data_IF_195157842215
#
_entry.id   IF_195157842215
#
_cell.length_a   1.000
_cell.length_b   1.000
_cell.length_c   1.000
_cell.angle_alpha   90.00
_cell.angle_beta   90.00
_cell.angle_gamma   90.00
#
_symmetry.space_group_name_H-M   'P 1'
#
loop_
_entity.id
_entity.type
_entity.pdbx_description
1 polymer ?
#
# COMPACT_ATOMS: atom_id res chain seq x y z
N UNK A 1 -49.67 -37.70 -25.30
CA UNK A 1 -49.52 -37.32 -24.08
C UNK A 1 -48.24 -37.32 -23.03
N UNK A 2 -47.69 -38.62 -22.98
CA UNK A 2 -46.22 -38.32 -22.18
C UNK A 2 -45.35 -37.73 -23.17
N UNK A 3 -45.16 -37.15 -23.94
CA UNK A 3 -44.38 -37.02 -24.81
C UNK A 3 -44.19 -35.29 -25.12
N UNK A 4 -45.46 -34.37 -24.86
CA UNK A 4 -45.68 -33.38 -24.50
C UNK A 4 -45.70 -32.63 -22.89
N UNK A 5 -45.69 -33.34 -22.09
CA UNK A 5 -45.53 -33.37 -20.62
C UNK A 5 -43.67 -33.15 -20.21
N UNK A 6 -43.22 -33.44 -21.19
CA UNK A 6 -41.87 -33.83 -21.23
C UNK A 6 -41.40 -32.87 -21.70
N UNK A 7 -41.64 -32.33 -22.97
CA UNK A 7 -41.03 -30.48 -23.06
C UNK A 7 -41.16 -29.54 -22.57
N UNK A 8 -42.85 -29.40 -21.81
CA UNK A 8 -43.06 -28.70 -21.22
C UNK A 8 -42.23 -28.54 -19.32
N UNK A 9 -41.85 -29.51 -19.27
CA UNK A 9 -40.86 -29.46 -18.14
C UNK A 9 -39.50 -29.00 -18.47
N UNK A 10 -39.10 -29.45 -19.54
CA UNK A 10 -37.49 -29.28 -20.34
C UNK A 10 -37.98 -27.53 -20.01
N UNK A 11 -38.59 -27.21 -20.97
CA UNK A 11 -38.48 -25.37 -21.27
C UNK A 11 -38.87 -24.89 -19.38
N UNK A 12 -39.77 -25.24 -18.91
CA UNK A 12 -39.81 -24.70 -17.47
C UNK A 12 -38.34 -24.92 -16.85
N UNK A 13 -37.72 -25.63 -16.93
CA UNK A 13 -36.32 -26.22 -16.20
C UNK A 13 -35.55 -24.98 -16.69
N UNK A 14 -35.40 -24.76 -18.01
CA UNK A 14 -34.38 -23.41 -18.29
C UNK A 14 -34.78 -21.95 -17.98
N UNK A 15 -35.96 -21.80 -17.50
CA UNK A 15 -36.58 -20.42 -16.41
C UNK A 15 -35.78 -20.29 -15.52
N UNK A 16 -35.36 -21.20 -14.93
CA UNK A 16 -34.99 -21.46 -13.41
C UNK A 16 -33.36 -20.54 -13.34
N UNK A 17 -32.59 -20.70 -14.06
CA UNK A 17 -31.33 -20.36 -14.47
C UNK A 17 -31.07 -18.81 -13.99
N UNK A 18 -31.86 -17.88 -14.13
CA UNK A 18 -31.45 -16.19 -14.53
C UNK A 18 -31.53 -16.07 -13.41
N UNK A 19 -31.95 -16.40 -12.20
CA UNK A 19 -31.92 -15.36 -10.91
C UNK A 19 -30.63 -15.48 -10.53
N UNK A 20 -29.19 -15.65 -10.80
CA UNK A 20 -28.53 -15.15 -10.02
C UNK A 20 -28.05 -13.32 -10.29
N UNK A 21 -28.42 -12.33 -10.56
CA UNK A 21 -27.40 -11.23 -10.84
C UNK A 21 -26.97 -10.78 -9.12
N UNK A 22 -25.78 -11.45 -8.85
CA UNK A 22 -24.91 -11.16 -8.17
C UNK A 22 -24.48 -9.52 -8.30
N UNK A 23 -25.52 -8.60 -7.44
CA UNK A 23 -25.11 -7.34 -7.24
C UNK A 23 -23.55 -6.89 -6.98
N UNK A 24 -22.97 -7.22 -8.34
CA UNK A 24 -21.49 -6.82 -8.22
C UNK A 24 -21.13 -5.04 -8.16
N UNK A 25 -20.74 -4.47 -7.22
CA UNK A 25 -20.35 -3.42 -6.96
C UNK A 25 -19.58 -3.03 -8.30
N UNK A 26 -21.17 -2.20 -8.80
CA UNK A 26 -20.49 -1.15 -9.57
C UNK A 26 -19.38 0.39 -9.35
N UNK A 27 -18.91 0.80 -10.50
CA UNK A 27 -18.35 2.14 -10.18
C UNK A 27 -19.83 3.19 -9.71
N UNK A 28 -20.17 2.58 -8.42
CA UNK A 28 -21.25 3.97 -7.99
C UNK A 28 -20.34 4.75 -7.56
N UNK A 29 -20.62 6.39 -8.02
CA UNK A 29 -20.52 7.24 -8.24
C UNK A 29 -20.51 7.95 -6.64
N UNK A 30 -20.62 7.45 -5.88
CA UNK A 30 -20.60 7.90 -4.35
C UNK A 30 -19.37 9.04 -4.49
N UNK A 31 -19.78 10.18 -3.85
CA UNK A 31 -18.66 11.02 -4.13
C UNK A 31 -18.67 12.00 -5.32
N UNK A 32 -19.44 12.26 -6.53
CA UNK A 32 -19.69 12.90 -7.50
C UNK A 32 -18.74 14.29 -6.95
N UNK A 33 -18.65 14.87 -6.44
CA UNK A 33 -18.07 16.23 -5.73
C UNK A 33 -16.77 15.97 -5.95
N UNK A 34 -16.10 14.98 -5.53
CA UNK A 34 -14.51 14.95 -5.05
C UNK A 34 -13.62 15.09 -6.38
N UNK A 35 -14.31 14.61 -7.54
CA UNK A 35 -13.99 13.95 -9.18
C UNK A 35 -12.72 15.22 -9.60
N UNK A 36 -13.79 16.32 -9.58
CA UNK A 36 -13.12 17.37 -10.09
C UNK A 36 -12.24 17.44 -11.48
N UNK A 37 -11.68 17.82 -12.90
CA UNK A 37 -11.11 17.64 -14.06
C UNK A 37 -10.39 16.67 -14.04
N UNK A 38 -10.12 15.68 -13.29
CA UNK A 38 -9.44 14.05 -13.19
C UNK A 38 -9.99 12.96 -14.09
N UNK A 39 -8.73 12.22 -14.71
CA UNK A 39 -9.40 11.08 -15.17
C UNK A 39 -8.79 9.78 -14.52
N UNK A 40 -10.07 9.62 -14.19
CA UNK A 40 -10.48 7.95 -12.66
C UNK A 40 -10.41 6.73 -14.10
N UNK A 41 -10.37 7.01 -14.84
CA UNK A 41 -10.88 5.44 -15.50
C UNK A 41 -9.69 4.36 -15.80
N UNK A 42 -8.21 4.87 -15.05
CA UNK A 42 -6.93 4.06 -15.23
C UNK A 42 -6.62 3.11 -14.07
N UNK A 43 -6.70 3.77 -12.67
CA UNK A 43 -6.34 2.97 -12.12
C UNK A 43 -7.21 3.04 -10.60
N UNK A 44 -8.70 3.46 -10.57
CA UNK A 44 -8.99 3.15 -9.73
C UNK A 44 -10.01 1.76 -9.57
N UNK A 45 -9.79 1.45 -8.48
CA UNK A 45 -10.66 0.21 -7.83
C UNK A 45 -11.61 0.33 -6.77
N UNK A 46 -12.58 -1.16 -7.08
CA UNK A 46 -13.43 -1.21 -5.61
C UNK A 46 -13.46 -2.39 -5.47
N UNK A 47 -14.30 -2.58 -4.09
CA UNK A 47 -14.15 -3.84 -3.57
C UNK A 47 -15.42 -3.29 -2.45
N UNK A 48 -16.14 -5.10 -2.24
CA UNK A 48 -17.17 -5.13 -1.23
C UNK A 48 -16.50 -5.70 -0.35
N UNK A 49 -16.83 -4.39 1.31
CA UNK A 49 -16.10 -4.89 2.60
C UNK A 49 -17.23 -5.04 3.41
N UNK A 50 -17.25 -5.80 4.69
CA UNK A 50 -18.07 -6.01 5.63
C UNK A 50 -17.48 -4.77 6.84
N UNK A 51 -18.19 -4.47 8.10
CA UNK A 51 -18.19 -4.15 8.78
C UNK A 51 -16.72 -4.77 9.57
N UNK A 52 -15.34 -3.91 10.09
CA UNK A 52 -14.33 -4.64 10.54
C UNK A 52 -13.85 -4.62 9.71
N UNK A 53 -13.31 -4.73 8.27
CA UNK A 53 -12.49 -5.41 7.38
C UNK A 53 -11.62 -4.09 6.82
N UNK A 54 -10.48 -4.75 6.19
CA UNK A 54 -9.06 -3.85 5.86
C UNK A 54 -9.07 -4.31 4.69
N UNK A 55 -8.54 -3.13 3.74
CA UNK A 55 -8.28 -3.35 2.23
C UNK A 55 -7.14 -2.85 2.19
N UNK A 56 -6.31 -3.19 1.14
CA UNK A 56 -5.18 -2.36 0.83
C UNK A 56 -4.67 -2.45 -1.15
N UNK A 57 -4.99 -1.31 -1.32
CA UNK A 57 -4.65 -1.62 -3.09
C UNK A 57 -3.10 -0.81 -3.03
N UNK A 58 -2.53 -1.43 -3.88
CA UNK A 58 -1.25 -1.11 -4.73
C UNK A 58 -1.50 -0.26 -6.02
N UNK A 59 -0.54 0.91 -6.50
CA UNK A 59 -0.68 1.62 -7.48
C UNK A 59 0.57 1.91 -7.66
N UNK A 60 0.70 2.38 -8.78
CA UNK A 60 1.50 3.31 -9.38
C UNK A 60 1.42 4.57 -10.09
N UNK A 61 1.98 5.62 -9.62
CA UNK A 61 2.33 6.99 -9.79
C UNK A 61 3.98 7.66 -10.67
N UNK A 62 3.08 7.69 -12.23
CA UNK A 62 4.37 7.98 -13.12
C UNK A 62 4.72 9.30 -13.19
N UNK A 63 6.19 9.74 -12.79
CA UNK A 63 6.34 10.89 -12.60
C UNK A 63 5.76 12.44 -13.41
N UNK A 64 5.95 13.54 -13.08
CA UNK A 64 5.81 14.86 -13.64
C UNK A 64 4.26 14.71 -13.86
N UNK A 65 3.01 14.18 -13.47
CA UNK A 65 1.86 14.11 -13.74
C UNK A 65 1.23 14.44 -12.31
N UNK A 66 0.00 14.73 -12.27
CA UNK A 66 -0.55 15.48 -11.49
C UNK A 66 -1.39 14.42 -11.00
N UNK A 67 -1.67 14.17 -9.73
CA UNK A 67 -2.67 12.96 -9.42
C UNK A 67 -3.56 13.48 -8.34
N UNK A 68 -4.87 13.15 -8.34
CA UNK A 68 -5.73 12.74 -6.92
C UNK A 68 -6.43 11.46 -6.79
N UNK A 69 -6.84 10.95 -5.50
CA UNK A 69 -6.80 10.22 -4.54
C UNK A 69 -7.68 10.34 -3.78
N UNK A 70 -9.04 9.58 -3.90
CA UNK A 70 -9.49 9.42 -2.24
C UNK A 70 -10.37 8.57 -2.67
N UNK A 71 -10.97 7.86 -1.33
CA UNK A 71 -11.77 6.98 -1.23
C UNK A 71 -13.33 7.48 -0.97
N UNK A 72 -14.19 6.38 -1.94
CA UNK A 72 -15.72 6.99 -1.58
C UNK A 72 -16.28 5.61 -0.60
N UNK A 73 -17.17 5.28 0.15
CA UNK A 73 -17.91 4.18 0.65
C UNK A 73 -18.92 4.32 1.08
N UNK A 74 -19.69 3.12 0.66
CA UNK A 74 -21.45 3.27 1.44
C UNK A 74 -21.58 3.88 2.96
N UNK A 75 -22.29 4.90 2.72
CA UNK A 75 -22.75 5.74 3.95
C UNK A 75 -22.96 4.41 5.65
N UNK A 76 -23.35 3.42 4.67
CA UNK A 76 -23.99 2.26 5.91
C UNK A 76 -23.02 1.91 6.40
N UNK A 77 -21.18 1.88 5.70
CA UNK A 77 -20.53 1.49 6.25
C UNK A 77 -19.94 2.18 7.66
N UNK A 78 -20.31 3.09 7.83
CA UNK A 78 -19.83 4.49 8.60
C UNK A 78 -18.41 5.22 8.43
N UNK A 79 -18.11 6.00 9.08
CA UNK A 79 -17.14 6.21 9.39
C UNK A 79 -15.31 5.79 8.58
N UNK A 80 -15.67 5.21 7.57
CA UNK A 80 -14.79 5.01 6.84
C UNK A 80 -13.01 5.53 7.15
N UNK A 81 -12.39 4.86 7.40
CA UNK A 81 -10.72 5.11 7.75
C UNK A 81 -9.76 4.77 6.21
N UNK A 82 -9.27 5.81 6.06
CA UNK A 82 -8.14 5.43 4.67
C UNK A 82 -6.71 6.43 4.86
N UNK A 83 -6.04 5.42 4.61
CA UNK A 83 -3.88 6.57 4.87
C UNK A 83 -3.90 5.93 3.27
N UNK A 84 -2.93 7.37 2.51
CA UNK A 84 -2.02 6.60 1.62
C UNK A 84 -0.75 6.32 2.07
N UNK A 85 -0.05 5.44 2.01
CA UNK A 85 1.01 5.61 2.06
C UNK A 85 2.34 5.15 1.18
N UNK A 86 3.63 5.48 1.01
CA UNK A 86 4.97 5.27 0.43
C UNK A 86 5.83 4.52 1.10
N UNK A 87 5.87 3.17 0.24
CA UNK A 87 6.79 2.40 1.07
C UNK A 87 8.44 2.85 0.87
N UNK A 88 9.22 3.31 1.69
CA UNK A 88 10.22 3.79 1.53
C UNK A 88 11.54 3.18 2.14
N UNK A 89 12.83 2.64 0.98
CA UNK A 89 13.68 1.72 1.37
C UNK A 89 14.92 2.36 2.37
N UNK A 90 14.86 2.06 3.61
CA UNK A 90 15.58 2.90 4.57
C UNK A 90 16.81 1.62 5.14
N UNK A 91 17.93 2.01 5.54
CA UNK A 91 18.99 1.46 6.20
C UNK A 91 19.04 1.69 7.02
N UNK A 92 18.95 0.90 7.94
CA UNK A 92 19.21 0.69 9.51
C UNK A 92 20.31 -0.19 9.92
N UNK A 93 21.18 0.53 10.92
CA UNK A 93 22.74 -0.64 11.29
C UNK A 93 21.99 -1.06 12.90
N UNK A 94 22.22 -2.33 12.89
CA UNK A 94 22.23 -2.81 13.76
C UNK A 94 23.28 -3.59 14.10
N UNK A 95 23.47 -3.81 15.74
CA UNK A 95 24.80 -4.29 16.22
C UNK A 95 24.60 -5.98 15.83
N UNK A 96 25.57 -6.44 15.25
CA UNK A 96 25.59 -7.82 15.15
C UNK A 96 26.11 -8.63 16.06
N UNK A 97 27.34 -8.19 16.40
CA UNK A 97 27.88 -8.84 17.77
C UNK A 97 29.02 -7.88 18.49
N UNK A 98 29.30 -8.55 19.61
CA UNK A 98 30.07 -7.69 20.24
C UNK A 98 31.27 -8.63 20.85
N UNK A 99 32.59 -8.38 20.49
CA UNK A 99 33.40 -9.34 20.17
C UNK A 99 34.50 -8.76 21.38
N UNK A 100 34.62 -9.74 22.46
CA UNK A 100 35.55 -9.56 22.94
C UNK A 100 36.64 -10.23 23.40
N UNK A 101 38.33 -9.34 22.95
CA UNK A 101 39.23 -9.48 23.01
C UNK A 101 40.10 -10.00 24.47
N UNK A 102 40.77 -10.61 24.91
CA UNK A 102 41.53 -10.40 26.09
C UNK A 102 42.85 -10.90 25.67
N UNK A 103 43.43 -9.33 25.78
CA UNK A 103 44.93 -9.38 25.62
C UNK A 103 45.69 -9.65 27.05
N UNK A 104 46.67 -10.62 27.43
CA UNK A 104 47.24 -10.88 28.52
C UNK A 104 48.52 -10.10 28.32
N UNK A 105 48.55 -9.19 28.66
CA UNK A 105 50.43 -8.12 29.12
C UNK A 105 50.72 -8.65 30.02
N UNK A 106 52.26 -9.54 29.59
CA UNK A 106 52.85 -10.10 30.87
C UNK A 106 54.27 -9.10 31.58
N UNK A 107 54.67 -8.80 32.59
CA UNK A 107 55.44 -8.51 32.88
C UNK A 107 57.15 -8.35 32.20
N UNK A 108 57.45 -7.53 32.04
CA UNK A 108 59.53 -7.22 31.49
C UNK A 108 60.11 -6.09 33.01
N UNK A 109 61.16 -6.97 33.07
CA UNK A 109 62.36 -6.32 33.34
C UNK A 109 63.13 -5.38 32.98
N UNK A 110 64.33 -4.47 33.46
CA UNK A 110 64.84 -3.37 33.04
C UNK A 110 65.36 -3.80 31.73
N UNK A 111 65.56 -4.56 31.39
CA UNK A 111 66.28 -5.34 29.83
C UNK A 111 65.51 -5.71 29.07
N UNK A 112 64.22 -5.75 28.80
CA UNK A 112 63.23 -5.38 28.23
C UNK A 112 62.61 -7.41 28.21
N UNK A 113 63.24 -7.96 28.84
CA UNK A 113 62.92 -9.77 28.86
C UNK A 113 61.33 -9.93 29.91
N UNK A 114 60.96 -11.09 29.32
CA UNK A 114 59.72 -11.58 30.25
C UNK A 114 60.53 -11.76 31.50
N UNK A 115 59.68 -11.36 32.53
CA UNK A 115 59.48 -12.38 33.83
C UNK A 115 58.45 -13.20 34.06
N UNK A 116 59.64 -14.43 34.58
CA UNK A 116 58.96 -15.84 34.77
C UNK A 116 59.23 -16.09 36.19
N UNK A 117 57.86 -16.61 37.08
CA UNK A 117 57.46 -17.19 38.04
C UNK A 117 58.48 -18.29 38.07
N UNK A 118 58.41 -19.25 39.45
CA UNK A 118 59.23 -20.19 40.23
C UNK A 118 59.38 -21.61 39.65
N UNK A 119 58.18 -21.47 38.79
CA UNK A 119 57.68 -22.61 38.07
C UNK A 119 57.90 -22.81 36.51
N UNK A 120 58.74 -21.30 35.84
CA UNK A 120 58.90 -21.31 34.54
C UNK A 120 58.05 -20.36 33.74
N UNK A 121 56.53 -19.90 34.37
CA UNK A 121 55.64 -19.91 33.23
C UNK A 121 55.75 -17.75 33.66
N UNK A 122 55.36 -17.46 32.44
CA UNK A 122 54.92 -15.17 32.36
C UNK A 122 54.24 -15.07 33.14
N UNK A 123 55.13 -14.17 33.67
CA UNK A 123 53.66 -13.57 35.14
C UNK A 123 53.37 -12.09 34.41
N UNK A 124 51.80 -12.47 34.99
CA UNK A 124 50.61 -11.52 33.91
C UNK A 124 50.66 -10.19 34.77
N UNK A 125 51.25 -9.29 34.43
CA UNK A 125 51.10 -7.67 34.47
C UNK A 125 49.23 -7.11 34.35
N UNK A 126 49.02 -7.36 33.74
CA UNK A 126 47.57 -6.97 33.56
C UNK A 126 46.52 -7.85 32.38
N UNK A 127 45.08 -8.00 32.07
CA UNK A 127 44.28 -8.27 31.50
C UNK A 127 44.05 -7.16 30.71
N UNK A 128 44.06 -6.57 29.80
CA UNK A 128 43.29 -5.74 28.95
C UNK A 128 42.01 -6.53 28.00
N UNK A 129 40.87 -5.93 27.97
CA UNK A 129 39.97 -6.31 27.64
C UNK A 129 39.58 -5.39 26.13
N UNK A 130 39.37 -5.77 25.04
CA UNK A 130 39.61 -5.03 24.04
C UNK A 130 37.92 -5.31 23.33
N UNK A 131 37.37 -4.76 23.22
CA UNK A 131 35.69 -4.73 23.00
C UNK A 131 35.57 -4.38 21.65
N UNK A 132 35.10 -4.67 20.44
CA UNK A 132 35.07 -4.16 19.13
C UNK A 132 33.35 -4.79 19.16
N UNK A 133 32.93 -3.36 18.39
CA UNK A 133 31.36 -4.28 18.40
C UNK A 133 31.05 -3.75 16.32
N UNK A 134 30.99 -5.55 16.23
CA UNK A 134 30.37 -5.68 15.00
C UNK A 134 29.14 -5.18 14.43
N UNK A 135 28.94 -4.18 13.32
CA UNK A 135 27.63 -3.46 13.14
C UNK A 135 27.29 -4.61 11.52
N UNK A 136 25.99 -4.77 11.86
CA UNK A 136 25.28 -5.68 10.20
C UNK A 136 24.65 -3.95 9.86
N UNK A 137 23.92 -3.92 8.50
CA UNK A 137 23.54 -3.07 7.81
C UNK A 137 22.16 -3.69 7.04
N UNK A 138 21.58 -3.02 7.30
CA UNK A 138 19.91 -4.18 6.61
C UNK A 138 19.41 -2.91 6.18
N UNK A 139 18.68 -3.06 5.07
CA UNK A 139 17.93 -2.46 4.06
C UNK A 139 16.97 -2.99 4.51
N UNK A 140 15.47 -2.13 5.22
CA UNK A 140 14.26 -2.40 5.19
C UNK A 140 13.37 -1.56 4.55
N UNK A 141 12.35 -2.03 3.60
CA UNK A 141 11.00 -1.40 3.74
C UNK A 141 10.31 -0.91 4.63
N UNK A 142 10.06 0.14 4.89
CA UNK A 142 9.30 1.04 5.59
C UNK A 142 7.94 1.47 4.88
N UNK A 143 6.80 1.83 5.00
CA UNK A 143 5.80 2.52 5.15
C UNK A 143 5.33 4.15 5.16
N UNK A 144 5.64 4.85 4.30
CA UNK A 144 5.90 6.09 5.29
C UNK A 144 4.45 6.79 4.55
N UNK A 145 3.47 7.09 6.00
CA UNK A 145 2.26 8.14 5.70
C UNK A 145 2.60 9.07 4.86
N UNK A 146 2.01 9.50 3.40
CA UNK A 146 1.51 10.40 3.28
C UNK A 146 0.18 11.30 3.37
N UNK A 147 -0.46 10.22 3.52
CA UNK A 147 -2.34 10.87 3.96
C UNK A 147 -2.89 9.89 4.72
N UNK A 148 -3.89 10.72 5.60
CA UNK A 148 -4.72 10.03 6.53
C UNK A 148 -5.72 10.87 6.49
N UNK A 149 -7.37 10.58 6.69
CA UNK A 149 -8.27 11.02 6.09
C UNK A 149 -8.46 11.25 7.83
N UNK A 150 -8.30 10.94 8.64
CA UNK A 150 -9.04 10.91 10.34
C UNK A 150 -8.09 12.23 10.71
N UNK A 151 -6.79 12.46 10.50
CA UNK A 151 -6.05 13.71 10.63
C UNK A 151 -6.18 14.72 9.95
N UNK A 152 -6.61 14.70 8.80
CA UNK A 152 -7.08 15.73 7.70
C UNK A 152 -8.43 15.66 6.88
N UNK A 153 -8.90 16.49 8.24
CA UNK A 153 -10.45 15.83 8.35
C UNK A 153 -11.07 17.43 6.85
N UNK A 154 -10.06 18.32 6.77
CA UNK A 154 -10.73 19.54 6.24
C UNK A 154 -10.43 19.58 4.60
N UNK A 155 -9.65 18.14 4.07
CA UNK A 155 -9.39 17.38 2.82
C UNK A 155 -9.86 16.34 2.63
N UNK A 156 -11.09 16.06 1.77
CA UNK A 156 -11.17 15.00 1.25
C UNK A 156 -10.96 13.90 0.66
N UNK A 157 -9.74 14.73 -0.19
CA UNK A 157 -8.75 13.74 -1.31
C UNK A 157 -7.25 14.27 -0.83
N UNK A 158 -6.46 13.25 -1.61
CA UNK A 158 -4.73 13.54 -1.36
C UNK A 158 -4.70 14.00 -2.94
N UNK A 159 -3.86 15.09 -3.06
CA UNK A 159 -3.38 15.35 -4.32
C UNK A 159 -1.93 15.12 -4.43
N UNK A 160 -1.06 14.64 -5.31
CA UNK A 160 0.36 14.49 -5.07
C UNK A 160 0.80 14.69 -6.78
N UNK A 161 2.24 14.97 -7.18
CA UNK A 161 2.75 15.51 -8.18
C UNK A 161 3.91 14.79 -7.84
N UNK A 162 4.43 13.47 -8.16
CA UNK A 162 5.69 12.98 -7.98
C UNK A 162 6.62 13.43 -8.86
N UNK A 163 7.86 13.45 -8.38
CA UNK A 163 9.00 13.57 -8.94
C UNK A 163 9.46 12.71 -10.14
N UNK A 164 9.32 11.61 -9.76
CA UNK A 164 9.36 10.04 -10.30
C UNK A 164 8.85 9.29 -9.72
N UNK A 165 8.55 8.22 -10.84
CA UNK A 165 7.71 6.66 -10.95
C UNK A 165 7.69 6.16 -9.45
N UNK A 166 6.90 6.28 -8.76
CA UNK A 166 6.84 6.26 -7.02
C UNK A 166 5.47 4.63 -7.12
N UNK A 167 5.56 3.76 -6.03
CA UNK A 167 4.64 3.33 -5.92
C UNK A 167 4.11 3.53 -4.80
N UNK A 168 2.89 3.32 -4.56
CA UNK A 168 1.79 4.33 -3.41
C UNK A 168 0.81 2.79 -3.52
N UNK A 169 0.20 2.77 -1.90
CA UNK A 169 -0.49 2.01 -1.07
C UNK A 169 -1.43 2.84 -0.97
N UNK A 170 -2.80 2.37 -0.97
CA UNK A 170 -3.85 2.96 -0.22
C UNK A 170 -4.77 2.18 0.93
N UNK A 171 -4.57 2.33 1.75
CA UNK A 171 -5.18 1.47 2.83
C UNK A 171 -6.51 1.75 3.36
N UNK A 172 -7.69 0.87 3.00
CA UNK A 172 -8.80 1.52 4.07
C UNK A 172 -9.24 0.01 4.90
N UNK A 173 -9.60 1.11 6.05
CA UNK A 173 -10.05 0.26 7.41
C UNK A 173 -11.64 0.64 7.31
N UNK A 174 -12.95 -0.03 7.57
CA UNK A 174 -13.80 -0.26 8.06
C UNK A 174 -14.09 -0.20 9.44
N UNK A 175 -14.84 0.81 9.77
CA UNK A 175 -15.13 0.68 11.38
C UNK A 175 -16.06 -0.81 11.37
N UNK A 176 -15.89 -0.95 12.99
CA UNK A 176 -17.05 -2.38 13.61
C UNK A 176 -18.33 -1.60 13.47
N UNK A 177 -18.95 -2.48 13.19
CA UNK A 177 -20.79 -2.44 12.57
C UNK A 177 -21.83 -3.53 12.52
N UNK A 178 -22.57 -3.54 11.87
CA UNK A 178 -23.64 -4.50 11.81
C UNK A 178 -22.85 -5.54 10.69
N UNK A 179 -22.38 -6.77 11.45
CA UNK A 179 -21.91 -8.16 10.52
C UNK A 179 -22.96 -8.67 9.35
N UNK A 180 -23.68 -8.45 9.24
CA UNK A 180 -24.96 -8.90 8.20
C UNK A 180 -24.74 -7.76 7.21
N UNK A 181 -24.19 -6.71 7.09
CA UNK A 181 -24.10 -5.93 6.25
C UNK A 181 -22.99 -5.98 5.50
N UNK A 182 -22.94 -6.09 3.91
CA UNK A 182 -21.55 -5.74 3.09
C UNK A 182 -22.15 -4.48 2.15
N UNK A 183 -20.83 -3.92 2.04
CA UNK A 183 -21.57 -2.50 1.38
C UNK A 183 -19.83 -2.07 0.60
N UNK A 184 -20.06 -1.77 -0.51
CA UNK A 184 -18.97 -0.87 -1.46
C UNK A 184 -18.06 0.10 -1.12
N UNK A 185 -16.52 -0.14 -1.60
CA UNK A 185 -15.78 0.83 -1.15
C UNK A 185 -15.07 0.95 -2.19
N UNK A 186 -14.94 2.16 -2.98
CA UNK A 186 -14.38 2.45 -4.11
C UNK A 186 -12.85 3.63 -4.35
N UNK A 187 -11.82 3.13 -4.23
CA UNK A 187 -10.58 3.89 -4.33
C UNK A 187 -10.55 4.38 -5.72
N UNK A 188 -10.95 5.43 -5.89
CA UNK A 188 -10.60 6.63 -6.83
C UNK A 188 -8.86 7.17 -6.93
N UNK A 189 -8.30 6.83 -8.12
CA UNK A 189 -7.03 7.25 -7.87
C UNK A 189 -7.16 8.14 -10.10
N UNK A 190 -7.13 9.20 -9.86
CA UNK A 190 -7.17 10.54 -10.65
C UNK A 190 -5.88 11.40 -11.20
N UNK A 191 -5.51 10.73 -13.11
CA UNK A 191 -4.64 12.08 -13.14
C UNK A 191 -5.09 12.98 -13.84
N UNK A 192 -5.08 14.38 -13.71
CA UNK A 192 -4.92 15.10 -14.33
C UNK A 192 -4.92 15.18 -15.66
N UNK A 193 -5.67 15.24 -17.31
CA UNK A 193 -5.40 15.24 -18.49
C UNK A 193 -4.54 16.26 -18.89
N UNK A 194 -3.26 16.00 -19.41
CA UNK A 194 -2.31 17.08 -19.93
C UNK A 194 -3.32 17.95 -21.43
N UNK A 195 -3.50 18.85 -21.39
CA UNK A 195 -4.08 19.10 -22.41
C UNK A 195 -2.89 19.48 -23.49
N UNK A 196 -3.45 18.81 -24.58
CA UNK A 196 -2.22 18.62 -25.54
C UNK A 196 -2.98 19.73 -26.53
N UNK A 197 -2.16 20.90 -26.95
CA UNK A 197 -2.96 22.06 -27.43
C UNK A 197 -2.63 21.32 -29.08
N UNK A 198 -2.72 20.44 -29.37
CA UNK A 198 -2.43 19.85 -30.65
C UNK A 198 -3.49 18.59 -30.85
N UNK A 199 -4.80 18.24 -29.99
CA UNK A 199 -5.75 17.27 -30.72
C UNK A 199 -7.05 17.95 -30.62
N UNK A 200 -6.85 19.42 -31.15
CA UNK A 200 -8.50 19.54 -32.21
C UNK A 200 -8.43 18.60 -33.46
N UNK A 201 -9.61 17.47 -33.04
CA UNK A 201 -10.16 17.34 -34.56
C UNK A 201 -11.61 17.35 -34.53
N UNK A 202 -11.93 18.87 -35.69
CA UNK A 202 -13.06 19.06 -35.82
C UNK A 202 -13.61 17.70 -35.93
N UNK A 203 -14.66 17.36 -35.03
CA UNK A 203 -15.70 16.69 -35.28
C UNK A 203 -17.02 17.54 -36.36
N UNK A 204 -16.89 17.32 -37.31
CA UNK A 204 -17.84 17.85 -38.21
C UNK A 204 -18.86 17.31 -38.08
N UNK A 205 -19.88 17.87 -37.24
CA UNK A 205 -21.37 17.85 -37.25
C UNK A 205 -22.08 17.30 -38.23
N UNK A 206 -22.63 15.81 -38.95
CA UNK A 206 -23.48 15.37 -40.37
C UNK A 206 -25.01 15.83 -39.51
N UNK A 207 -24.97 16.90 -39.79
CA UNK A 207 -26.84 17.34 -39.09
C UNK A 207 -27.46 16.19 -40.60
N UNK A 208 -28.53 15.02 -39.94
CA UNK A 208 -28.77 14.50 -41.01
C UNK A 208 -30.12 15.33 -40.95
N UNK A 209 -30.67 16.30 -41.97
CA UNK A 209 -31.86 16.43 -42.65
C UNK A 209 -32.59 15.61 -43.43
N UNK A 210 -33.70 14.88 -42.69
CA UNK A 210 -34.56 14.13 -43.71
C UNK A 210 -36.13 14.63 -43.59
N UNK A 211 -36.03 15.18 -45.10
CA UNK A 211 -37.20 15.81 -45.17
C UNK A 211 -38.22 14.59 -45.15
#
# INVERSE_FOLDING_TARGET
>A
MKKIVITLAVIFCNLLVFIQTNAQCEKEKFCKENLGDYDYRSQSSFAELSPGDTSSVNFVLYGNQRYRIFVCSDPELGDVSWKVVRPERVTKRSIASIKKDTAVIYQVNETGDYITDESGNLVVKSKKVNVDTLWNTQRVAVDKVMFDNKKNSDKMFFEVTPKKTERYIVRVSIPDGDPNFAGCSNVYIGKLPIESKNFSKQGHQRTGDTH
#
